data_IF_486472638188
#
_entry.id   IF_486472638188
#
_cell.length_a   1.000
_cell.length_b   1.000
_cell.length_c   1.000
_cell.angle_alpha   90.00
_cell.angle_beta   90.00
_cell.angle_gamma   90.00
#
_symmetry.space_group_name_H-M   'P 1'
#
loop_
_entity.id
_entity.type
_entity.pdbx_description
1 polymer ?
#
# COMPACT_ATOMS: atom_id res chain seq x y z
N UNK A 1 -25.39 1.09 16.53
CA UNK A 1 -24.73 -0.14 15.19
C UNK A 1 -23.81 -0.42 14.83
N UNK A 2 -22.56 -0.91 14.94
CA UNK A 2 -21.21 -0.69 14.60
C UNK A 2 -21.92 -0.61 12.26
N UNK A 3 -21.36 0.27 12.26
CA UNK A 3 -21.30 0.33 10.60
C UNK A 3 -20.60 -0.91 10.19
N UNK A 4 -20.87 -1.76 9.26
CA UNK A 4 -20.24 -3.05 9.00
C UNK A 4 -19.74 -2.57 7.42
N UNK A 5 -19.98 -1.05 7.19
CA UNK A 5 -19.13 -0.62 6.32
C UNK A 5 -18.43 -0.18 6.35
N UNK A 6 -16.87 -0.03 6.22
CA UNK A 6 -15.49 0.41 6.74
C UNK A 6 -14.97 1.13 5.51
N UNK A 7 -13.60 1.68 6.27
CA UNK A 7 -13.43 2.55 5.05
C UNK A 7 -12.29 1.78 4.24
N UNK A 8 -11.96 2.29 3.30
CA UNK A 8 -10.73 1.24 2.12
C UNK A 8 -9.49 1.07 2.32
N UNK A 9 -9.00 1.74 3.63
CA UNK A 9 -7.97 1.19 4.59
C UNK A 9 -8.44 0.20 5.45
N UNK A 10 -9.40 0.24 6.04
CA UNK A 10 -9.63 -1.53 6.44
C UNK A 10 -9.88 -2.58 5.84
N UNK A 11 -10.72 -2.53 4.41
CA UNK A 11 -10.96 -3.70 3.86
C UNK A 11 -9.38 -3.70 2.98
N UNK A 12 -8.18 -2.84 2.99
CA UNK A 12 -6.60 -3.34 2.30
C UNK A 12 -6.31 -4.33 3.79
N UNK A 13 -6.47 -3.59 4.79
CA UNK A 13 -5.86 -4.97 5.84
C UNK A 13 -6.79 -5.87 6.10
N UNK A 14 -7.97 -5.89 6.14
CA UNK A 14 -8.56 -7.20 5.77
C UNK A 14 -7.81 -8.30 4.66
N UNK A 15 -8.28 -7.68 3.69
CA UNK A 15 -7.42 -8.66 2.58
C UNK A 15 -6.15 -9.33 2.69
N UNK A 16 -5.51 -8.03 2.87
CA UNK A 16 -3.76 -9.02 2.91
C UNK A 16 -3.87 -8.94 4.77
N UNK A 17 -4.24 -8.92 5.39
CA UNK A 17 -4.27 -9.99 6.90
C UNK A 17 -3.46 -10.66 6.95
N UNK A 18 -4.33 -12.39 6.00
CA UNK A 18 -4.09 -13.36 6.20
C UNK A 18 -3.31 -14.08 5.39
N UNK A 19 -2.51 -13.11 4.68
CA UNK A 19 -0.89 -13.19 4.46
C UNK A 19 0.16 -13.01 4.96
N UNK A 20 -0.24 -12.17 5.88
CA UNK A 20 0.93 -11.66 6.72
C UNK A 20 0.89 -12.58 8.26
N UNK A 21 1.55 -13.66 7.87
CA UNK A 21 1.98 -14.70 8.84
C UNK A 21 3.41 -14.11 9.05
N UNK A 22 3.48 -14.68 10.88
CA UNK A 22 4.70 -14.61 11.09
C UNK A 22 5.93 -15.05 10.27
N UNK A 23 7.12 -13.94 10.47
CA UNK A 23 7.89 -14.70 9.28
C UNK A 23 8.14 -13.95 7.57
N UNK A 24 6.10 -12.87 7.30
CA UNK A 24 6.22 -12.76 6.38
C UNK A 24 6.87 -11.56 5.79
N UNK A 25 7.24 -11.18 4.62
CA UNK A 25 7.34 -9.46 4.36
C UNK A 25 6.41 -9.06 3.37
N UNK A 26 6.79 -7.79 4.11
CA UNK A 26 5.30 -6.36 3.31
C UNK A 26 6.29 -5.19 3.08
N UNK A 27 5.45 -4.74 2.04
CA UNK A 27 6.24 -3.18 1.81
C UNK A 27 4.74 -2.51 1.96
N UNK A 28 5.07 -1.14 2.64
CA UNK A 28 4.43 -0.10 2.81
C UNK A 28 5.01 1.01 1.58
N UNK A 29 4.60 0.80 1.31
CA UNK A 29 4.52 2.11 -0.36
C UNK A 29 4.51 3.55 -0.29
N UNK A 30 3.85 3.56 1.09
CA UNK A 30 2.86 5.26 1.31
C UNK A 30 3.20 5.69 2.62
N UNK A 31 4.48 5.39 3.75
CA UNK A 31 4.36 5.08 5.01
C UNK A 31 4.21 6.63 5.51
N UNK A 32 3.94 7.53 5.10
CA UNK A 32 3.30 8.47 5.68
C UNK A 32 3.43 8.64 7.25
N UNK A 33 2.42 8.73 7.98
CA UNK A 33 2.60 8.82 9.49
C UNK A 33 2.63 7.43 10.45
N UNK A 34 2.92 6.58 9.60
CA UNK A 34 3.72 5.18 10.41
C UNK A 34 2.63 4.35 10.38
N UNK A 35 1.61 4.28 10.51
CA UNK A 35 0.55 3.94 10.95
C UNK A 35 0.15 2.57 10.20
N UNK A 36 0.21 2.44 8.94
CA UNK A 36 0.05 1.04 8.58
C UNK A 36 0.96 0.15 8.12
N UNK A 37 2.76 1.20 8.82
CA UNK A 37 4.03 0.52 8.55
C UNK A 37 3.96 -0.37 9.94
N UNK A 38 3.11 0.41 10.97
CA UNK A 38 3.55 -0.11 12.47
C UNK A 38 2.39 -1.12 12.43
N UNK A 39 1.55 -0.97 11.63
CA UNK A 39 0.20 -2.43 11.99
C UNK A 39 0.96 -3.47 10.83
N UNK A 40 1.56 -3.46 9.82
CA UNK A 40 2.54 -4.21 9.23
C UNK A 40 3.66 -4.87 10.14
N UNK A 41 4.68 -4.19 10.73
CA UNK A 41 5.60 -5.14 11.97
C UNK A 41 4.64 -5.09 12.91
N UNK A 42 3.53 -5.16 13.29
CA UNK A 42 3.19 -6.57 14.58
C UNK A 42 2.13 -7.40 13.71
N UNK A 43 1.90 -7.40 12.47
CA UNK A 43 1.27 -8.47 11.28
C UNK A 43 2.57 -9.51 11.55
N UNK A 44 4.12 -9.03 10.66
CA UNK A 44 4.61 -10.18 10.12
C UNK A 44 5.51 -10.38 11.50
N UNK A 45 5.46 -10.02 12.77
CA UNK A 45 6.01 -10.67 13.98
C UNK A 45 7.92 -10.33 13.81
N UNK A 46 8.39 -10.82 15.00
CA UNK A 46 9.89 -10.51 15.03
C UNK A 46 10.60 -10.92 13.94
N UNK A 47 10.11 -11.94 13.21
CA UNK A 47 11.10 -12.72 12.46
C UNK A 47 10.72 -11.94 10.87
N UNK A 48 9.91 -11.16 10.78
CA UNK A 48 8.85 -10.80 9.59
C UNK A 48 10.13 -9.16 9.45
N UNK A 49 9.66 -8.23 8.19
CA UNK A 49 10.47 -7.60 8.11
C UNK A 49 9.08 -6.77 6.83
N UNK A 50 9.47 -5.49 6.99
CA UNK A 50 8.95 -4.40 6.23
C UNK A 50 9.12 -3.27 5.84
N UNK A 51 9.45 -2.85 4.51
CA UNK A 51 10.17 -2.46 3.91
C UNK A 51 9.21 -0.81 3.89
N UNK A 52 9.85 0.23 3.64
CA UNK A 52 8.76 1.52 4.13
C UNK A 52 8.81 2.68 3.40
N UNK A 53 8.28 3.34 2.30
CA UNK A 53 8.55 4.54 1.25
C UNK A 53 7.72 5.49 1.66
N UNK A 54 8.77 6.19 1.81
CA UNK A 54 8.05 8.18 1.67
C UNK A 54 9.29 8.78 0.96
N UNK A 55 8.73 9.84 -0.15
CA UNK A 55 9.79 10.83 -0.32
C UNK A 55 9.65 12.12 0.72
N UNK A 56 9.27 12.12 1.85
CA UNK A 56 9.43 12.89 2.51
C UNK A 56 10.07 12.46 4.01
N UNK A 57 11.25 13.54 4.18
CA UNK A 57 12.52 13.15 5.09
C UNK A 57 11.56 12.98 6.78
N UNK A 58 10.68 14.39 6.66
CA UNK A 58 9.37 13.91 8.06
C UNK A 58 8.63 13.00 8.04
N UNK A 59 8.15 12.21 7.01
CA UNK A 59 7.50 10.83 7.16
C UNK A 59 8.01 10.06 7.78
N UNK A 60 9.65 10.14 7.26
CA UNK A 60 10.51 8.68 7.90
C UNK A 60 10.73 9.36 9.25
N UNK A 61 10.68 10.65 9.21
CA UNK A 61 11.13 10.47 10.65
C UNK A 61 10.26 10.24 11.78
N UNK A 62 8.61 10.84 11.67
CA UNK A 62 7.77 10.04 12.42
C UNK A 62 7.34 8.90 12.49
N UNK A 63 7.37 8.05 11.26
CA UNK A 63 7.30 6.39 11.52
C UNK A 63 8.38 6.04 12.30
N UNK A 64 9.54 6.38 11.86
CA UNK A 64 10.77 6.15 13.04
C UNK A 64 10.77 6.33 14.26
N UNK A 65 10.22 7.46 14.70
CA UNK A 65 9.81 7.65 16.51
C UNK A 65 8.81 6.78 16.31
N UNK A 66 7.65 6.48 16.10
CA UNK A 66 6.72 5.89 16.19
C UNK A 66 7.07 4.43 16.46
N UNK A 67 7.80 3.32 15.14
CA UNK A 67 7.84 2.32 15.61
C UNK A 67 9.01 1.91 16.94
N UNK A 68 9.84 3.06 17.05
CA UNK A 68 10.76 3.11 17.64
C UNK A 68 9.80 2.99 19.16
N UNK A 69 9.04 3.74 19.71
CA UNK A 69 8.18 4.29 20.66
C UNK A 69 7.65 2.94 21.04
N UNK A 70 6.40 2.22 20.05
CA UNK A 70 6.32 0.73 19.83
C UNK A 70 7.17 -0.68 20.12
N UNK A 71 8.65 -0.45 20.24
CA UNK A 71 9.26 -1.29 20.38
C UNK A 71 9.76 -2.38 19.04
N UNK A 72 9.32 -1.67 17.95
CA UNK A 72 8.97 -2.50 16.72
C UNK A 72 10.47 -2.25 15.42
N UNK A 73 11.09 -0.92 15.80
CA UNK A 73 11.79 -0.76 14.43
C UNK A 73 12.49 -1.24 13.98
N UNK A 74 12.88 -2.21 14.81
CA UNK A 74 13.97 -3.86 14.09
C UNK A 74 13.68 -4.31 13.02
N UNK A 75 12.06 -4.19 12.62
CA UNK A 75 11.23 -5.17 11.71
C UNK A 75 11.15 -4.31 10.53
N UNK A 76 11.65 -3.04 10.61
CA UNK A 76 11.39 -2.09 9.54
C UNK A 76 12.49 -1.74 8.68
N UNK A 77 12.45 -1.58 7.59
CA UNK A 77 13.44 -0.56 6.90
C UNK A 77 12.82 0.46 6.19
N UNK A 78 13.16 1.48 6.59
CA UNK A 78 12.79 2.73 6.26
C UNK A 78 13.27 3.89 5.03
N UNK A 79 12.74 4.35 4.15
CA UNK A 79 13.21 4.98 2.70
C UNK A 79 12.85 6.21 2.45
N UNK A 80 13.71 7.14 2.82
CA UNK A 80 13.32 8.50 2.14
C UNK A 80 13.71 8.50 0.51
N UNK A 81 12.65 7.74 0.02
CA UNK A 81 13.10 7.72 -1.90
C UNK A 81 11.07 7.46 -2.15
N UNK A 82 11.01 7.90 -3.87
CA UNK A 82 9.72 7.38 -3.96
C UNK A 82 9.39 6.13 -4.35
N UNK A 83 8.30 5.75 -3.83
CA UNK A 83 7.54 3.91 -3.99
C UNK A 83 8.01 3.25 -5.57
N UNK A 84 7.70 4.17 -6.31
CA UNK A 84 8.12 3.62 -8.41
C UNK A 84 9.89 3.14 -7.80
N UNK A 85 10.86 3.43 -6.96
CA UNK A 85 12.26 2.87 -6.89
C UNK A 85 12.22 1.62 -5.97
N UNK A 86 11.27 0.95 -5.23
CA UNK A 86 11.39 0.14 -4.72
C UNK A 86 11.76 -1.22 -4.97
N UNK A 87 11.76 -1.82 -6.62
CA UNK A 87 12.67 -2.51 -6.86
C UNK A 87 14.41 -2.41 -7.18
N UNK A 88 14.38 -1.24 -6.56
CA UNK A 88 16.15 -0.96 -6.40
C UNK A 88 16.58 -1.49 -5.27
N UNK A 89 15.89 -1.48 -4.31
CA UNK A 89 16.33 -1.60 -2.84
C UNK A 89 15.19 -3.17 -1.90
N UNK A 90 14.71 -3.50 -2.44
CA UNK A 90 14.04 -4.80 -2.50
C UNK A 90 14.42 -5.68 -2.88
N UNK A 91 15.19 -6.47 -2.90
CA UNK A 91 16.09 -8.02 -3.44
C UNK A 91 15.09 -9.08 -3.12
N UNK A 92 14.28 -9.44 -2.33
CA UNK A 92 13.43 -10.36 -1.93
C UNK A 92 11.75 -10.32 -2.24
N UNK A 93 11.41 -12.00 -2.87
CA UNK A 93 10.09 -11.66 -3.04
C UNK A 93 9.27 -11.31 -1.84
N UNK A 94 7.94 -10.40 -1.77
CA UNK A 94 7.03 -10.28 -0.42
C UNK A 94 5.88 -10.87 -0.66
N UNK A 95 5.10 -10.77 0.30
CA UNK A 95 4.21 -11.61 0.54
C UNK A 95 2.70 -10.36 0.40
N UNK A 96 3.00 -9.09 0.53
CA UNK A 96 1.83 -8.23 0.37
C UNK A 96 2.79 -6.83 -0.02
N UNK A 97 1.87 -5.92 -0.90
CA UNK A 97 2.41 -4.45 -0.93
C UNK A 97 0.89 -3.49 -0.37
N UNK A 98 1.25 -2.43 0.35
CA UNK A 98 0.18 -1.78 0.65
C UNK A 98 0.34 -0.22 0.22
N UNK A 99 -0.46 0.60 -0.47
CA UNK A 99 -0.47 2.02 -0.88
C UNK A 99 -1.57 2.63 0.04
N UNK A 100 -1.29 3.53 -0.02
CA UNK A 100 -2.57 4.52 0.80
C UNK A 100 -2.09 6.29 0.07
N UNK A 101 -2.77 6.18 -1.34
CA UNK A 101 -2.00 7.38 -2.16
C UNK A 101 -2.67 8.62 -1.88
N UNK A 102 -2.30 10.01 -2.12
CA UNK A 102 -2.36 11.23 -1.66
C UNK A 102 -1.43 11.99 -0.94
N UNK A 103 -1.88 12.63 -0.05
CA UNK A 103 -0.56 13.61 1.06
C UNK A 103 -0.87 13.16 2.17
N UNK A 104 0.81 13.59 2.72
CA UNK A 104 0.80 13.30 4.08
C UNK A 104 -0.28 13.80 4.85
N UNK A 105 -0.96 13.40 6.04
CA UNK A 105 -1.74 13.98 6.87
C UNK A 105 -1.10 14.99 7.58
N UNK A 106 -1.68 16.02 7.86
CA UNK A 106 -1.05 17.22 8.60
C UNK A 106 0.21 18.13 8.03
N UNK A 107 0.46 18.23 6.76
CA UNK A 107 1.72 18.59 5.97
C UNK A 107 0.70 19.21 5.28
N UNK A 108 1.45 20.50 4.23
CA UNK A 108 1.13 20.79 3.34
C UNK A 108 0.78 20.19 2.37
N UNK A 109 -0.36 20.75 1.13
CA UNK A 109 -0.82 19.66 0.45
C UNK A 109 0.35 19.81 -1.12
N UNK A 110 1.56 20.37 -1.12
CA UNK A 110 2.48 20.27 -1.93
C UNK A 110 2.47 18.86 -2.55
N UNK A 111 2.73 18.29 -1.42
CA UNK A 111 3.69 16.83 -2.37
C UNK A 111 2.04 15.59 -2.40
N UNK A 112 1.66 15.53 -3.57
CA UNK A 112 0.99 14.00 -3.24
C UNK A 112 1.37 13.50 -4.50
N UNK A 113 0.61 11.94 -4.26
CA UNK A 113 1.35 10.81 -5.17
C UNK A 113 0.98 11.23 -6.64
N UNK A 114 1.25 10.80 -7.61
CA UNK A 114 1.34 10.52 -9.06
C UNK A 114 1.00 9.72 -10.06
N UNK A 115 -0.17 9.69 -10.61
CA UNK A 115 -0.22 8.80 -11.73
C UNK A 115 1.03 8.13 -11.93
N UNK A 116 2.08 8.90 -13.04
CA UNK A 116 2.87 8.13 -13.41
C UNK A 116 3.91 7.25 -12.50
N UNK A 117 4.40 7.72 -11.34
CA UNK A 117 4.83 7.23 -10.39
C UNK A 117 3.98 5.83 -9.76
N UNK A 118 3.20 6.35 -9.49
CA UNK A 118 2.23 5.51 -9.12
C UNK A 118 1.83 4.27 -9.94
N UNK A 119 1.88 4.25 -11.31
CA UNK A 119 1.72 3.05 -11.76
C UNK A 119 3.23 2.09 -11.96
N UNK A 120 4.20 2.78 -12.30
CA UNK A 120 5.47 2.42 -12.35
C UNK A 120 5.96 1.79 -10.74
N UNK A 121 5.38 1.70 -9.49
CA UNK A 121 5.25 1.36 -8.34
C UNK A 121 4.10 0.22 -8.43
N UNK A 122 3.24 0.31 -9.05
CA UNK A 122 2.54 -0.73 -9.14
C UNK A 122 2.80 -2.31 -9.64
N UNK A 123 3.43 -1.60 -10.85
CA UNK A 123 4.23 -2.75 -11.98
C UNK A 123 5.56 -3.29 -10.87
N UNK A 124 6.58 -2.76 -10.25
CA UNK A 124 7.28 -2.72 -9.33
C UNK A 124 7.04 -3.63 -8.51
N UNK A 125 5.36 -3.48 -7.85
CA UNK A 125 4.82 -4.28 -6.25
C UNK A 125 4.89 -5.87 -6.93
N UNK A 126 4.11 -5.88 -8.19
CA UNK A 126 3.29 -7.36 -9.04
C UNK A 126 4.72 -8.28 -9.54
N UNK A 127 5.90 -6.83 -9.75
CA UNK A 127 7.02 -8.04 -9.69
C UNK A 127 7.58 -8.82 -8.64
N UNK A 128 7.76 -8.02 -7.44
CA UNK A 128 7.91 -8.32 -5.88
C UNK A 128 7.28 -9.16 -5.75
N UNK A 129 5.69 -9.51 -5.78
CA UNK A 129 4.49 -9.99 -5.45
C UNK A 129 5.35 -11.63 -5.28
N UNK A 130 5.03 -12.12 -4.19
CA UNK A 130 5.22 -13.59 -4.28
C UNK A 130 4.14 -14.58 -4.77
N UNK A 131 3.87 -15.85 -5.58
CA UNK A 131 2.77 -16.13 -5.84
C UNK A 131 1.58 -16.46 -4.50
N UNK A 132 0.52 -16.28 -4.63
CA UNK A 132 -0.70 -16.18 -4.25
C UNK A 132 -0.66 -14.46 -2.70
N UNK A 133 0.59 -13.71 -2.76
CA UNK A 133 0.66 -12.48 -2.83
C UNK A 133 0.17 -11.34 -3.15
N UNK A 134 -0.49 -10.27 -2.43
CA UNK A 134 -1.33 -9.10 -2.25
C UNK A 134 -0.97 -8.01 -2.60
N UNK A 135 -1.44 -6.99 -3.63
CA UNK A 135 -1.09 -5.80 -3.55
C UNK A 135 -2.74 -5.25 -3.12
N UNK A 136 -2.61 -4.13 -2.30
CA UNK A 136 -3.78 -3.41 -2.42
C UNK A 136 -3.73 -1.89 -2.29
N UNK A 137 -4.04 -0.66 -2.76
CA UNK A 137 -3.70 0.47 -3.26
C UNK A 137 -5.46 0.99 -3.08
N UNK A 138 -5.37 1.84 -1.72
CA UNK A 138 -6.55 2.84 -1.46
C UNK A 138 -6.07 4.07 -2.48
N UNK A 139 -6.94 4.77 -2.91
CA UNK A 139 -6.96 5.76 -3.77
C UNK A 139 -7.95 6.71 -3.23
N UNK A 140 -7.59 8.14 -3.55
CA UNK A 140 -8.39 8.93 -2.70
C UNK A 140 -8.73 10.23 -3.81
N UNK A 141 -10.14 9.82 -5.07
CA UNK A 141 -10.57 10.36 -5.88
C UNK A 141 -11.03 12.02 -5.18
N UNK A 142 -11.04 12.15 -4.18
CA UNK A 142 -11.79 13.55 -4.03
C UNK A 142 -10.70 14.65 -4.59
N UNK A 143 -10.02 14.52 -5.18
CA UNK A 143 -9.56 15.69 -6.04
C UNK A 143 -8.31 15.34 -7.33
N UNK A 144 -8.39 16.45 -7.95
CA UNK A 144 -8.13 16.10 -9.01
C UNK A 144 -7.35 15.24 -9.42
N UNK A 145 -5.89 15.11 -8.55
CA UNK A 145 -5.09 14.09 -9.06
C UNK A 145 -5.21 12.36 -8.62
N UNK A 146 -5.85 12.42 -7.25
CA UNK A 146 -6.39 11.51 -7.21
C UNK A 146 -7.95 10.89 -7.97
N UNK A 147 -8.27 11.36 -8.85
CA UNK A 147 -9.22 11.31 -9.50
C UNK A 147 -8.80 10.48 -10.34
N UNK A 148 -7.17 11.18 -11.55
CA UNK A 148 -6.48 10.77 -12.12
C UNK A 148 -5.77 8.82 -12.22
N UNK A 149 -5.31 9.23 -10.95
CA UNK A 149 -5.10 7.94 -10.73
C UNK A 149 -6.16 6.94 -10.46
N UNK A 150 -7.46 7.32 -9.94
CA UNK A 150 -7.87 6.40 -9.98
C UNK A 150 -8.32 5.55 -11.54
N UNK A 151 -8.32 6.55 -12.15
CA UNK A 151 -9.16 6.20 -13.60
C UNK A 151 -7.69 5.54 -14.41
N UNK A 152 -6.42 5.93 -14.11
CA UNK A 152 -5.58 5.05 -14.34
C UNK A 152 -5.27 4.05 -13.80
N UNK A 153 -5.33 3.79 -12.51
CA UNK A 153 -5.07 2.28 -11.38
C UNK A 153 -6.65 1.22 -12.20
N UNK A 154 -7.68 1.78 -12.63
CA UNK A 154 -8.59 1.29 -13.18
C UNK A 154 -8.53 0.22 -14.81
N UNK A 155 -7.98 1.44 -15.15
CA UNK A 155 -6.78 0.99 -16.46
C UNK A 155 -5.78 -0.52 -16.46
N UNK A 156 -5.40 0.04 -15.48
CA UNK A 156 -3.92 -0.69 -15.36
C UNK A 156 -4.52 -2.08 -14.72
N UNK A 157 -5.59 -2.39 -13.94
CA UNK A 157 -6.31 -3.45 -13.24
C UNK A 157 -6.93 -4.27 -14.33
N UNK A 158 -7.75 -3.48 -15.07
CA UNK A 158 -8.33 -4.32 -15.86
C UNK A 158 -7.21 -4.84 -17.51
N UNK A 159 -6.03 -4.31 -17.29
CA UNK A 159 -5.62 -4.43 -18.47
C UNK A 159 -4.64 -5.70 -17.65
N UNK A 160 -4.40 -6.24 -17.05
CA UNK A 160 -3.59 -7.25 -16.00
C UNK A 160 -3.90 -9.08 -16.50
N UNK A 161 -3.02 -10.11 -17.07
CA UNK A 161 -3.56 -11.15 -17.46
C UNK A 161 -4.21 -11.80 -17.02
N UNK A 162 -5.20 -12.35 -16.95
CA UNK A 162 -6.39 -13.08 -16.15
C UNK A 162 -5.18 -14.80 -16.10
N UNK A 163 -5.54 -14.82 -15.14
CA UNK A 163 -5.29 -15.91 -14.44
C UNK A 163 -4.02 -16.25 -13.97
N UNK A 164 -3.23 -14.98 -14.22
CA UNK A 164 -1.48 -14.86 -13.70
C UNK A 164 -1.95 -13.47 -12.51
N UNK A 165 -2.93 -12.65 -12.92
CA UNK A 165 -3.41 -12.23 -11.16
C UNK A 165 -5.19 -12.21 -11.90
N UNK A 166 -5.72 -11.79 -10.57
CA UNK A 166 -6.85 -11.03 -10.12
C UNK A 166 -6.78 -9.67 -9.58
N UNK A 167 -7.92 -9.13 -9.99
CA UNK A 167 -7.88 -7.92 -9.29
C UNK A 167 -9.47 -7.52 -9.29
N UNK A 168 -9.69 -7.20 -8.34
CA UNK A 168 -10.71 -5.97 -7.86
C UNK A 168 -10.66 -5.00 -7.37
N UNK A 169 -11.94 -4.54 -7.15
CA UNK A 169 -12.21 -3.11 -6.84
C UNK A 169 -13.65 -3.21 -5.57
N UNK A 170 -13.27 -2.21 -4.83
CA UNK A 170 -13.72 -2.36 -4.02
C UNK A 170 -14.35 -0.58 -3.76
N UNK A 171 -15.85 -0.42 -3.58
CA UNK A 171 -16.22 1.12 -3.50
C UNK A 171 -17.89 1.32 -3.23
N UNK A 172 -17.78 2.47 -2.00
CA UNK A 172 -19.30 3.02 -2.10
C UNK A 172 -19.55 3.01 -3.13
N UNK A 173 -21.50 2.75 -3.71
CA UNK A 173 -22.42 3.08 -4.61
C UNK A 173 -22.90 4.33 -4.72
N UNK A 174 -23.33 5.13 -3.39
CA UNK A 174 -24.10 5.51 -3.20
C UNK A 174 -23.45 6.78 -2.35
N UNK A 175 -22.69 6.61 -2.00
CA UNK A 175 -21.74 8.17 -1.22
C UNK A 175 -21.56 9.23 -1.79
N UNK A 176 -21.57 10.11 -1.01
CA UNK A 176 -21.45 12.00 -1.97
C UNK A 176 -19.97 11.73 -1.73
N UNK A 177 -19.06 12.90 -2.37
CA UNK A 177 -18.06 13.39 -2.12
C UNK A 177 -16.25 12.49 -2.46
N UNK A 178 -17.35 11.46 -3.14
CA UNK A 178 -15.76 10.61 -3.69
C UNK A 178 -15.34 10.00 -3.23
N UNK A 179 -15.99 9.00 -2.04
CA UNK A 179 -15.36 8.25 -0.98
C UNK A 179 -13.90 7.20 -1.38
N UNK A 180 -13.24 7.24 -0.31
CA UNK A 180 -11.82 6.39 -0.81
C UNK A 180 -12.51 4.91 -1.62
N UNK A 181 -11.40 4.54 -2.52
CA UNK A 181 -12.12 3.30 -3.29
C UNK A 181 -10.38 2.31 -3.33
N UNK A 182 -10.68 1.05 -3.14
CA UNK A 182 -9.83 -0.22 -2.95
C UNK A 182 -9.98 -0.86 -4.55
N UNK A 183 -8.36 -0.48 -4.87
CA UNK A 183 -8.12 -1.53 -5.81
C UNK A 183 -7.68 -2.66 -5.33
N UNK A 184 -7.63 -4.13 -5.45
CA UNK A 184 -6.29 -5.33 -4.82
C UNK A 184 -6.33 -6.29 -5.88
N UNK A 185 -5.47 -6.45 -6.11
CA UNK A 185 -4.58 -7.55 -7.18
C UNK A 185 -3.92 -9.05 -6.55
N UNK A 186 -4.19 -9.89 -7.01
CA UNK A 186 -3.96 -11.12 -6.40
C UNK A 186 -2.50 -11.77 -7.51
N UNK A 187 -1.54 -11.96 -6.93
CA UNK A 187 -0.65 -13.14 -7.80
C UNK A 187 -1.46 -14.58 -7.87
N UNK A 188 -1.32 -15.07 -8.51
CA UNK A 188 -2.27 -16.35 -8.32
C UNK A 188 -0.96 -17.22 -8.87
N UNK A 189 -0.61 -18.46 -8.66
CA UNK A 189 0.04 -19.18 -8.61
C UNK A 189 -0.02 -19.76 -10.25
N UNK A 190 1.53 -20.03 -10.62
CA UNK A 190 1.65 -20.71 -11.84
C UNK A 190 0.76 -21.96 -12.02
N UNK A 191 0.01 -22.23 -12.85
CA UNK A 191 -0.31 -23.76 -13.00
C UNK A 191 0.29 -24.49 -13.69
#
# INVERSE_FOLDING_TARGET
>A
MANDFRSARFWAAELIGPALVPGARAIDATMGNGKDTLWLCKQVGETGRVYAFDVQPEAVERTRALLKGEGVLNRATLFCRGHERMAEVVDEPVDAVMFNLGWLPGAEHGVTTRVETTLQAADAALALLKPEGLLTICVYPGHAEGARELEALTEWAAGLVPGRYDALMKRYMNQPNDPPVLIAVKRNKAK
#
